data_IF_777178760617
#
_entry.id   IF_777178760617
#
_cell.length_a   1.000
_cell.length_b   1.000
_cell.length_c   1.000
_cell.angle_alpha   90.00
_cell.angle_beta   90.00
_cell.angle_gamma   90.00
#
_symmetry.space_group_name_H-M   'P 1'
#
loop_
_entity.id
_entity.type
_entity.pdbx_description
1 polymer ?
#
# COMPACT_ATOMS: atom_id res chain seq x y z
N UNK A 1 -6.34 -23.80 -12.97
CA UNK A 1 -7.25 -23.22 -12.03
C UNK A 1 -7.29 -23.63 -11.16
N UNK A 2 -6.87 -22.47 -10.00
CA UNK A 2 -6.17 -22.46 -8.90
C UNK A 2 -7.33 -23.16 -8.16
N UNK A 3 -7.40 -24.31 -7.50
CA UNK A 3 -8.85 -24.81 -6.59
C UNK A 3 -9.07 -23.94 -5.78
N UNK A 4 -7.76 -23.76 -4.51
CA UNK A 4 -7.39 -22.90 -3.43
C UNK A 4 -7.15 -21.74 -3.65
N UNK A 5 -7.73 -21.19 -4.77
CA UNK A 5 -8.24 -19.64 -4.86
C UNK A 5 -9.20 -19.13 -3.90
N UNK A 6 -8.89 -17.63 -3.19
CA UNK A 6 -7.67 -16.84 -2.98
C UNK A 6 -6.26 -17.36 -2.12
N UNK A 7 -6.21 -18.35 -1.54
CA UNK A 7 -5.69 -19.07 -0.80
C UNK A 7 -4.14 -19.60 -1.93
N UNK A 8 -3.34 -20.16 -1.33
CA UNK A 8 -2.60 -21.29 -2.10
C UNK A 8 -1.78 -22.15 -1.05
N UNK A 9 -2.22 -23.55 -1.61
CA UNK A 9 -2.23 -24.90 -0.86
C UNK A 9 -0.49 -25.07 -0.53
N UNK A 10 -0.24 -25.80 0.78
CA UNK A 10 1.30 -26.10 0.81
C UNK A 10 0.97 -27.26 1.88
N UNK A 11 1.53 -28.24 1.05
CA UNK A 11 1.64 -29.74 1.62
C UNK A 11 2.88 -29.95 2.59
N UNK A 12 2.35 -30.54 4.11
CA UNK A 12 3.54 -30.88 4.69
C UNK A 12 3.41 -32.43 4.84
N UNK A 13 4.02 -32.75 5.61
CA UNK A 13 4.23 -34.62 5.90
C UNK A 13 3.35 -35.28 6.33
N UNK A 14 2.79 -34.22 7.31
CA UNK A 14 1.58 -34.77 8.17
C UNK A 14 -0.43 -34.10 8.36
N UNK A 15 0.20 -32.76 7.64
CA UNK A 15 -0.77 -32.09 7.26
C UNK A 15 -0.69 -31.03 6.39
N UNK A 16 -2.31 -30.35 5.98
CA UNK A 16 -1.97 -28.87 4.80
C UNK A 16 -2.12 -27.82 5.70
N UNK A 17 -1.63 -26.64 4.85
CA UNK A 17 -1.78 -25.33 4.99
C UNK A 17 -2.72 -24.25 4.12
N UNK A 18 -3.22 -23.56 4.15
CA UNK A 18 -3.61 -22.62 2.94
C UNK A 18 -2.71 -20.88 3.77
N UNK A 19 -2.59 -20.57 2.89
CA UNK A 19 -1.95 -19.33 2.69
C UNK A 19 -2.49 -18.19 1.91
N UNK A 20 -2.84 -17.01 2.03
CA UNK A 20 -3.18 -15.90 1.93
C UNK A 20 -2.25 -14.42 2.01
N UNK A 21 -1.59 -14.19 0.79
CA UNK A 21 -1.00 -12.72 1.14
C UNK A 21 -1.83 -11.76 0.71
N UNK A 22 -2.36 -12.12 -0.58
CA UNK A 22 -2.99 -11.33 -1.01
C UNK A 22 -4.77 -10.58 -1.25
N UNK A 23 -4.86 -10.08 0.24
CA UNK A 23 -5.38 -9.51 1.10
C UNK A 23 -6.71 -8.33 -0.10
N UNK A 24 -6.08 -7.80 -1.07
CA UNK A 24 -6.64 -7.13 -1.54
C UNK A 24 -7.78 -7.50 -2.46
N UNK A 25 -8.02 -9.00 -2.54
CA UNK A 25 -9.28 -9.49 -3.08
C UNK A 25 -10.56 -9.89 -1.79
N UNK A 26 -10.33 -9.23 -0.77
CA UNK A 26 -11.17 -9.47 0.32
C UNK A 26 -12.14 -8.26 0.43
N UNK A 27 -12.99 -8.09 -0.20
CA UNK A 27 -13.72 -6.89 -0.69
C UNK A 27 -14.05 -5.78 0.56
N UNK A 28 -14.75 -6.97 1.95
CA UNK A 28 -15.28 -6.45 2.89
C UNK A 28 -14.60 -6.25 4.02
N UNK A 29 -13.11 -6.51 3.73
CA UNK A 29 -12.60 -7.01 4.91
C UNK A 29 -11.07 -5.87 5.02
N UNK A 30 -11.51 -5.05 6.39
CA UNK A 30 -10.26 -3.76 6.55
C UNK A 30 -8.82 -4.63 7.26
N UNK A 31 -7.86 -4.75 6.47
CA UNK A 31 -6.72 -5.10 7.02
C UNK A 31 -6.08 -6.19 6.10
N UNK A 32 -4.86 -6.89 7.54
CA UNK A 32 -4.12 -8.49 6.87
C UNK A 32 -4.81 -9.28 7.29
N UNK A 33 -3.48 -10.01 7.52
CA UNK A 33 -3.86 -11.89 7.80
C UNK A 33 -4.71 -11.77 8.74
N UNK A 34 -4.62 -11.29 9.85
CA UNK A 34 -5.85 -10.80 11.17
C UNK A 34 -7.21 -10.83 10.59
N UNK A 35 -7.40 -10.17 9.91
CA UNK A 35 -8.52 -9.53 9.75
C UNK A 35 -9.41 -10.75 8.50
N UNK A 36 -8.44 -11.43 7.91
CA UNK A 36 -8.67 -12.95 7.19
C UNK A 36 -8.90 -14.22 8.06
N UNK A 37 -8.26 -14.02 9.23
CA UNK A 37 -8.55 -14.68 9.86
C UNK A 37 -9.51 -14.95 10.56
N UNK A 38 -9.91 -13.72 11.44
CA UNK A 38 -11.62 -13.53 12.10
C UNK A 38 -12.30 -13.81 10.66
N UNK A 39 -12.29 -13.72 10.01
CA UNK A 39 -13.41 -13.93 8.91
C UNK A 39 -13.58 -15.45 8.89
N UNK A 40 -12.30 -15.87 8.90
CA UNK A 40 -12.29 -17.10 8.46
C UNK A 40 -12.94 -18.23 9.14
N UNK A 41 -12.13 -17.60 10.73
CA UNK A 41 -12.99 -18.42 11.67
C UNK A 41 -14.80 -18.23 11.92
N UNK A 42 -14.95 -17.37 11.35
CA UNK A 42 -16.68 -17.00 11.11
C UNK A 42 -17.38 -18.20 10.33
N UNK A 43 -16.98 -18.26 9.32
CA UNK A 43 -17.26 -19.19 8.24
C UNK A 43 -17.02 -20.39 8.93
N UNK A 44 -15.80 -20.48 9.45
CA UNK A 44 -15.59 -22.19 9.94
C UNK A 44 -16.65 -22.20 11.12
N UNK A 45 -16.84 -21.37 12.13
CA UNK A 45 -17.96 -21.57 12.56
C UNK A 45 -19.07 -21.70 12.58
N UNK A 46 -20.02 -21.16 11.04
CA UNK A 46 -21.10 -21.01 10.60
C UNK A 46 -21.18 -22.38 10.12
N UNK A 47 -19.77 -23.04 9.60
CA UNK A 47 -20.27 -24.13 8.60
C UNK A 47 -19.49 -25.56 9.21
N UNK A 48 -19.41 -25.48 10.58
CA UNK A 48 -18.81 -26.32 11.56
C UNK A 48 -17.47 -27.02 11.25
N UNK A 49 -16.49 -26.00 10.35
CA UNK A 49 -15.22 -26.46 10.14
C UNK A 49 -14.28 -26.68 11.12
N UNK A 50 -14.76 -25.77 12.28
CA UNK A 50 -13.37 -25.09 13.98
C UNK A 50 -12.79 -26.31 14.46
N UNK A 51 -13.61 -27.79 14.28
CA UNK A 51 -12.73 -28.40 15.06
C UNK A 51 -11.37 -28.81 14.14
N UNK A 52 -11.07 -28.71 12.98
CA UNK A 52 -10.15 -29.62 11.97
C UNK A 52 -9.24 -28.70 11.38
N UNK A 53 -9.82 -27.15 11.70
CA UNK A 53 -8.85 -25.72 11.59
C UNK A 53 -8.15 -25.38 12.45
N UNK A 54 -6.64 -25.33 12.40
CA UNK A 54 -5.44 -24.86 13.29
C UNK A 54 -5.82 -23.06 12.47
N UNK A 55 -5.67 -22.39 13.08
CA UNK A 55 -5.13 -20.92 12.47
C UNK A 55 -4.19 -20.07 12.88
N UNK A 56 -3.27 -19.55 12.32
CA UNK A 56 -1.76 -19.28 12.82
C UNK A 56 -1.37 -18.30 11.70
N UNK A 57 -2.21 -16.82 11.96
CA UNK A 57 -2.12 -15.65 10.95
C UNK A 57 -1.43 -14.66 11.62
N UNK A 58 -0.52 -14.11 11.01
CA UNK A 58 0.27 -12.52 10.81
C UNK A 58 -0.16 -11.16 10.24
N UNK A 59 0.38 -10.06 10.28
CA UNK A 59 0.16 -9.02 9.58
C UNK A 59 -0.13 -9.35 7.90
N UNK A 60 1.04 -9.92 7.72
CA UNK A 60 1.46 -9.87 6.27
C UNK A 60 0.70 -11.32 5.56
N UNK A 61 0.48 -12.62 6.43
CA UNK A 61 0.31 -13.51 5.79
C UNK A 61 -1.35 -14.27 6.67
N UNK A 62 -2.32 -14.47 5.85
CA UNK A 62 -3.50 -15.30 6.26
C UNK A 62 -2.89 -16.91 6.33
N UNK A 63 -2.78 -17.71 7.34
CA UNK A 63 -2.75 -19.34 7.11
C UNK A 63 -3.78 -19.82 7.87
N UNK A 64 -4.15 -20.87 7.44
CA UNK A 64 -5.07 -21.83 7.92
C UNK A 64 -4.62 -23.49 7.87
N UNK A 65 -4.15 -24.18 8.77
CA UNK A 65 -3.55 -25.55 8.36
C UNK A 65 -4.70 -26.95 9.17
N UNK A 66 -4.89 -28.03 8.17
CA UNK A 66 -5.53 -28.89 8.64
C UNK A 66 -4.89 -30.45 8.35
N UNK A 67 -5.16 -31.63 9.30
CA UNK A 67 -4.86 -33.01 8.70
C UNK A 67 -5.55 -33.29 7.34
N UNK A 68 -6.70 -32.73 7.12
CA UNK A 68 -7.49 -33.01 5.90
C UNK A 68 -7.63 -32.05 5.09
N UNK A 69 -6.92 -32.07 3.93
CA UNK A 69 -7.10 -31.27 2.74
C UNK A 69 -8.41 -30.65 2.35
N UNK A 70 -9.34 -31.67 2.38
CA UNK A 70 -10.68 -31.31 2.27
C UNK A 70 -11.91 -30.03 2.64
N UNK A 71 -10.83 -30.22 4.22
CA UNK A 71 -11.69 -29.15 4.99
C UNK A 71 -11.22 -27.83 4.40
N UNK A 72 -9.87 -28.09 4.21
CA UNK A 72 -9.31 -26.37 3.85
C UNK A 72 -9.94 -26.21 2.51
N UNK A 73 -10.12 -26.74 1.46
CA UNK A 73 -10.70 -26.61 0.32
C UNK A 73 -12.06 -26.12 0.61
N UNK A 74 -12.35 -26.95 1.33
CA UNK A 74 -14.04 -26.37 1.93
C UNK A 74 -13.97 -24.48 2.43
N UNK A 75 -13.29 -24.06 3.28
CA UNK A 75 -13.13 -22.89 3.84
C UNK A 75 -12.45 -21.97 2.46
N UNK A 76 -11.50 -22.82 1.86
CA UNK A 76 -11.56 -21.62 0.64
C UNK A 76 -12.49 -21.00 0.15
N UNK A 77 -13.37 -22.35 -0.44
CA UNK A 77 -14.59 -22.20 -1.09
C UNK A 77 -15.43 -20.90 -1.07
N UNK A 78 -15.39 -20.94 0.57
CA UNK A 78 -16.60 -19.82 1.39
C UNK A 78 -15.25 -18.65 1.45
N UNK A 79 -14.22 -18.41 1.03
CA UNK A 79 -13.33 -17.47 1.22
C UNK A 79 -13.21 -16.69 -0.15
N UNK A 80 -13.44 -17.73 -1.19
CA UNK A 80 -13.84 -17.47 -2.59
C UNK A 80 -15.37 -16.40 -2.61
N UNK A 81 -16.48 -16.86 -1.99
CA UNK A 81 -17.44 -16.55 -2.59
C UNK A 81 -17.80 -15.09 -1.40
N UNK A 82 -16.85 -14.86 -1.07
CA UNK A 82 -16.90 -13.33 -0.12
C UNK A 82 -15.71 -12.24 -1.29
N UNK A 83 -14.69 -13.03 -2.10
CA UNK A 83 -13.84 -12.05 -3.24
C UNK A 83 -14.27 -11.44 -4.44
N UNK A 84 -15.75 -11.80 -4.01
CA UNK A 84 -16.51 -10.95 -5.38
C UNK A 84 -16.79 -12.17 -6.56
N UNK A 85 -16.13 -12.79 -6.44
CA UNK A 85 -16.06 -13.88 -7.75
C UNK A 85 -14.82 -13.27 -8.52
N UNK A 86 -13.88 -12.71 -7.93
CA UNK A 86 -12.50 -12.35 -9.01
C UNK A 86 -11.94 -14.08 -9.13
N UNK A 87 -12.28 -13.94 -10.76
CA UNK A 87 -11.01 -15.15 -11.14
C UNK A 87 -9.70 -15.18 -10.63
N UNK A 88 -8.77 -15.64 -10.34
CA UNK A 88 -7.22 -15.51 -10.37
C UNK A 88 -6.87 -14.54 -11.68
N UNK A 89 -5.94 -13.66 -10.65
CA UNK A 89 -5.57 -12.77 -11.59
C UNK A 89 -4.86 -13.35 -13.04
N UNK A 90 -5.63 -13.21 -13.59
CA UNK A 90 -4.04 -13.17 -15.07
C UNK A 90 -3.28 -12.33 -14.85
N UNK A 91 -1.90 -12.62 -15.06
CA UNK A 91 -1.04 -11.99 -14.90
C UNK A 91 -1.27 -11.21 -15.56
N UNK A 92 -1.13 -9.16 -15.43
CA UNK A 92 -1.36 -8.23 -16.48
C UNK A 92 -0.17 -8.60 -17.19
N UNK A 93 -0.35 -8.51 -18.17
CA UNK A 93 0.29 -8.11 -19.10
C UNK A 93 2.28 -7.34 -18.96
N UNK A 94 3.34 -8.63 -18.82
CA UNK A 94 4.54 -8.32 -18.75
C UNK A 94 5.00 -6.96 -19.08
N UNK A 95 5.04 -5.85 -18.03
CA UNK A 95 5.46 -4.26 -18.41
C UNK A 95 7.24 -5.06 -18.73
N UNK A 96 6.67 -4.50 -19.94
CA UNK A 96 8.49 -4.35 -20.82
C UNK A 96 8.65 -3.31 -20.85
N UNK A 97 9.85 -2.77 -20.36
CA UNK A 97 10.29 -1.15 -19.70
C UNK A 97 11.52 -0.89 -21.28
N UNK A 98 11.01 -0.08 -22.16
CA UNK A 98 11.35 0.84 -23.07
C UNK A 98 13.17 1.07 -22.89
N UNK A 99 13.43 0.76 -21.78
CA UNK A 99 14.92 1.30 -21.13
C UNK A 99 15.16 0.20 -19.89
N UNK A 100 16.48 0.09 -20.12
CA UNK A 100 16.95 -1.08 -18.98
C UNK A 100 16.72 -0.51 -17.30
N UNK A 101 16.27 -1.71 -16.78
CA UNK A 101 15.39 -1.06 -15.61
C UNK A 101 16.66 -0.11 -14.62
N UNK A 102 17.57 -0.08 -14.55
CA UNK A 102 18.87 1.07 -13.69
C UNK A 102 18.70 2.30 -14.43
N UNK A 103 18.94 2.51 -15.76
CA UNK A 103 18.26 3.42 -16.18
C UNK A 103 16.47 4.00 -15.95
N UNK A 104 15.60 3.30 -15.82
CA UNK A 104 14.82 3.88 -15.22
C UNK A 104 14.41 4.14 -13.77
N UNK A 105 15.91 3.25 -13.24
CA UNK A 105 15.50 3.67 -11.43
C UNK A 105 16.15 5.25 -11.68
N UNK A 106 17.54 4.82 -11.82
CA UNK A 106 18.05 6.58 -12.08
C UNK A 106 16.99 7.93 -12.46
N UNK A 107 16.15 7.80 -13.37
CA UNK A 107 15.36 8.83 -13.75
C UNK A 107 14.36 8.64 -12.63
N UNK A 108 13.71 7.76 -12.63
CA UNK A 108 13.03 7.65 -11.39
C UNK A 108 13.43 8.10 -9.43
N UNK A 109 14.84 8.53 -9.54
CA UNK A 109 15.42 8.76 -8.11
C UNK A 109 15.99 10.35 -8.34
N UNK A 110 16.11 10.44 -10.09
CA UNK A 110 16.37 12.21 -10.01
C UNK A 110 14.72 12.94 -10.16
N UNK A 111 13.90 12.19 -10.85
CA UNK A 111 12.85 13.25 -11.02
C UNK A 111 12.28 13.33 -10.24
N UNK A 112 11.53 12.18 -9.07
CA UNK A 112 10.50 12.08 -8.02
C UNK A 112 10.87 11.96 -6.89
N UNK A 113 11.98 11.04 -6.34
CA UNK A 113 12.20 10.86 -5.22
C UNK A 113 13.42 11.68 -4.60
N UNK A 114 14.48 11.67 -4.99
CA UNK A 114 15.21 12.45 -4.68
C UNK A 114 15.57 14.02 -4.81
N UNK A 115 14.87 14.41 -6.51
CA UNK A 115 14.84 16.24 -6.57
C UNK A 115 13.66 15.89 -7.39
N UNK A 116 13.30 16.88 -7.34
CA UNK A 116 12.17 17.07 -8.60
C UNK A 116 12.43 17.50 -9.88
N UNK A 117 13.20 17.05 -10.96
CA UNK A 117 14.01 17.20 -12.21
C UNK A 117 12.79 16.96 -13.20
N UNK A 118 12.23 18.04 -13.45
CA UNK A 118 10.97 18.27 -14.67
C UNK A 118 11.78 17.31 -15.86
N UNK A 119 12.30 17.44 -16.49
CA UNK A 119 13.04 16.70 -17.97
C UNK A 119 13.12 15.08 -17.25
N UNK A 120 13.85 15.00 -15.88
CA UNK A 120 13.87 13.62 -15.55
C UNK A 120 12.85 12.94 -15.42
N UNK A 121 11.85 13.77 -14.97
CA UNK A 121 10.28 13.07 -14.77
C UNK A 121 9.19 13.11 -16.55
N UNK A 122 9.92 14.05 -17.37
CA UNK A 122 9.21 13.92 -18.57
C UNK A 122 9.78 12.53 -19.30
N UNK A 123 11.33 12.59 -18.79
CA UNK A 123 11.67 11.05 -19.65
C UNK A 123 11.37 10.20 -18.90
N UNK A 124 10.92 10.04 -17.87
CA UNK A 124 10.69 8.78 -17.26
C UNK A 124 9.68 8.28 -17.76
N UNK A 125 8.27 9.01 -17.98
CA UNK A 125 6.77 8.75 -18.03
C UNK A 125 6.31 8.78 -19.74
N UNK A 126 7.88 9.10 -20.47
CA UNK A 126 7.86 8.52 -21.91
C UNK A 126 8.37 7.63 -22.24
N UNK A 127 9.31 6.96 -21.06
CA UNK A 127 10.20 5.66 -21.62
C UNK A 127 9.44 4.21 -20.78
N UNK A 128 8.87 4.80 -19.63
CA UNK A 128 8.29 3.63 -18.64
C UNK A 128 7.05 3.49 -18.44
N UNK A 129 6.16 2.86 -19.33
CA UNK A 129 4.75 2.27 -19.08
C UNK A 129 4.21 2.46 -18.37
N UNK A 130 3.35 3.09 -17.75
CA UNK A 130 2.11 2.77 -17.10
C UNK A 130 1.95 1.40 -16.52
N UNK A 131 2.16 0.70 -15.25
CA UNK A 131 1.53 -0.88 -15.53
C UNK A 131 0.71 -1.09 -15.85
N UNK A 132 -0.22 -2.60 -16.45
CA UNK A 132 -1.43 -2.26 -16.23
C UNK A 132 -2.14 -2.99 -15.26
N UNK A 133 -2.98 -2.51 -14.96
CA UNK A 133 -4.17 -2.74 -13.59
C UNK A 133 -5.36 -3.62 -14.04
N UNK A 134 -5.78 -4.34 -13.24
CA UNK A 134 -6.84 -4.49 -12.98
C UNK A 134 -8.42 -4.42 -13.33
N UNK A 135 -9.11 -4.74 -13.92
CA UNK A 135 -10.83 -4.06 -13.57
C UNK A 135 -11.12 -3.67 -12.54
N UNK A 136 -10.81 -4.29 -11.23
CA UNK A 136 -11.12 -3.86 -9.88
C UNK A 136 -10.43 -2.42 -9.57
N UNK A 137 -9.08 -2.95 -9.44
CA UNK A 137 -8.04 -1.48 -9.40
C UNK A 137 -8.50 -0.34 -10.47
N UNK A 138 -8.55 -0.30 -11.70
CA UNK A 138 -9.24 0.67 -12.95
C UNK A 138 -10.19 1.28 -11.96
N UNK A 139 -11.19 0.43 -11.41
CA UNK A 139 -12.85 1.16 -11.12
C UNK A 139 -12.21 1.42 -10.16
N UNK A 140 -11.78 1.40 -8.80
CA UNK A 140 -11.11 1.71 -7.85
C UNK A 140 -10.16 3.27 -8.18
N UNK A 141 -9.50 3.44 -9.33
CA UNK A 141 -7.91 4.46 -9.71
C UNK A 141 -9.65 5.29 -10.53
N UNK A 142 -10.16 5.16 -11.10
CA UNK A 142 -11.20 6.11 -11.77
C UNK A 142 -12.34 6.61 -10.65
N UNK A 143 -13.26 5.88 -9.42
CA UNK A 143 -13.43 6.39 -8.50
C UNK A 143 -13.19 7.39 -7.76
N UNK A 144 -11.34 7.63 -7.28
CA UNK A 144 -11.22 8.33 -6.12
C UNK A 144 -10.88 9.59 -7.42
N UNK A 145 -10.84 9.67 -9.08
CA UNK A 145 -10.69 11.05 -9.43
C UNK A 145 -12.24 11.59 -9.44
N UNK A 146 -13.24 10.90 -9.90
CA UNK A 146 -14.59 11.39 -10.41
C UNK A 146 -15.86 10.59 -9.88
N UNK A 147 -15.50 10.01 -8.52
CA UNK A 147 -17.01 9.32 -7.96
C UNK A 147 -17.52 9.89 -6.85
N UNK A 148 -18.49 9.97 -6.65
CA UNK A 148 -19.41 10.75 -5.03
C UNK A 148 -17.98 10.49 -3.63
N UNK A 149 -18.50 11.04 -2.60
CA UNK A 149 -17.22 11.40 -1.95
C UNK A 149 -17.65 9.55 -1.35
N UNK A 150 -18.75 8.89 -1.56
CA UNK A 150 -18.87 7.36 -0.71
C UNK A 150 -17.94 6.66 -1.44
N UNK A 151 -18.26 6.78 -2.88
CA UNK A 151 -17.40 5.89 -3.71
C UNK A 151 -15.65 6.19 -3.73
N UNK A 152 -15.52 7.33 -3.44
CA UNK A 152 -13.97 8.05 -3.34
C UNK A 152 -13.52 7.47 -1.60
N UNK A 153 -14.53 7.26 -0.96
CA UNK A 153 -13.69 6.77 0.27
C UNK A 153 -13.08 5.57 0.14
N UNK A 154 -14.43 4.26 -0.20
CA UNK A 154 -13.75 2.66 -0.83
C UNK A 154 -13.12 3.09 -1.30
N UNK A 155 -13.00 3.77 -2.57
CA UNK A 155 -11.86 3.34 -3.28
C UNK A 155 -10.15 3.58 -2.78
N UNK A 156 -10.15 4.81 -2.48
CA UNK A 156 -8.89 5.12 -1.19
C UNK A 156 -8.84 4.33 -0.40
N UNK A 157 -9.56 3.14 1.06
CA UNK A 157 -9.61 2.35 1.62
C UNK A 157 -8.97 1.08 0.89
N UNK A 158 -9.66 0.45 -0.20
CA UNK A 158 -8.99 -0.15 -1.18
C UNK A 158 -7.94 -0.30 -1.86
N UNK A 159 -7.23 0.75 -2.15
CA UNK A 159 -5.90 1.26 -2.47
C UNK A 159 -4.92 1.19 -1.14
N UNK A 160 -5.34 1.61 -0.08
CA UNK A 160 -5.26 1.88 0.95
C UNK A 160 -4.32 0.28 1.76
N UNK A 161 -5.35 -0.74 1.35
CA UNK A 161 -5.39 -1.87 2.02
C UNK A 161 -4.24 -2.58 1.29
N UNK A 162 -4.29 -2.27 -0.59
CA UNK A 162 -3.09 -2.82 -0.85
C UNK A 162 -1.77 -2.60 -0.65
N UNK A 163 -1.70 -1.49 -0.86
CA UNK A 163 0.05 -0.46 -0.18
C UNK A 163 0.04 -1.01 0.80
N UNK A 164 -0.80 -1.21 1.81
CA UNK A 164 -0.37 -1.71 3.24
C UNK A 164 0.22 -3.35 2.97
N UNK A 165 -0.31 -4.38 2.11
CA UNK A 165 0.34 -5.30 2.25
C UNK A 165 1.29 -5.66 0.99
N UNK A 166 1.31 -4.99 -0.32
CA UNK A 166 2.62 -5.07 -1.03
C UNK A 166 3.66 -4.54 -0.63
N UNK A 167 4.92 -4.69 -1.66
CA UNK A 167 5.90 -3.80 -1.44
C UNK A 167 5.80 -3.67 -2.78
N UNK A 168 6.82 -2.53 -3.17
CA UNK A 168 7.18 -1.69 -4.18
C UNK A 168 7.50 -3.20 -5.34
N UNK A 169 7.07 -3.06 -6.50
CA UNK A 169 7.70 -3.81 -7.75
C UNK A 169 7.47 -3.28 -8.54
N UNK A 170 8.15 -3.05 -9.98
CA UNK A 170 8.22 -2.46 -11.32
C UNK A 170 6.88 -2.85 -11.79
N UNK A 171 6.21 -3.80 -11.53
CA UNK A 171 4.99 -4.46 -12.14
C UNK A 171 3.85 -3.94 -11.42
N UNK A 172 4.29 -3.56 -10.66
CA UNK A 172 2.61 -2.95 -9.43
C UNK A 172 2.54 -1.65 -10.05
N UNK A 173 1.15 -1.38 -10.24
CA UNK A 173 0.97 0.35 -10.51
C UNK A 173 1.21 1.56 -9.36
N UNK A 174 0.79 1.14 -8.25
CA UNK A 174 1.20 1.94 -6.82
C UNK A 174 2.73 2.73 -6.76
N UNK A 175 3.76 1.63 -7.66
CA UNK A 175 5.18 1.97 -7.70
C UNK A 175 5.31 3.06 -8.39
N UNK A 176 4.61 3.22 -9.38
CA UNK A 176 4.20 4.39 -10.87
C UNK A 176 4.00 6.08 -10.40
N UNK A 177 4.33 6.85 -10.65
CA UNK A 177 4.49 8.41 -10.76
C UNK A 177 3.29 8.54 -11.38
N UNK A 178 2.39 7.97 -12.06
CA UNK A 178 1.06 8.17 -12.34
C UNK A 178 0.17 8.06 -11.82
N UNK A 179 0.41 7.35 -10.45
CA UNK A 179 -0.95 6.31 -9.42
C UNK A 179 -0.64 7.91 -8.81
N UNK A 180 0.41 8.88 -8.58
CA UNK A 180 0.84 9.42 -7.43
C UNK A 180 -0.44 10.72 -8.03
N UNK A 181 -0.11 10.86 -9.51
CA UNK A 181 -0.66 12.06 -10.06
C UNK A 181 -2.47 11.72 -10.03
N UNK A 182 -3.01 10.64 -10.34
CA UNK A 182 -4.41 10.23 -10.00
C UNK A 182 -4.85 11.09 -8.65
N UNK A 183 -3.87 10.85 -7.57
CA UNK A 183 -4.27 11.00 -6.24
C UNK A 183 -3.80 12.69 -6.23
N UNK A 184 -3.19 13.17 -6.89
CA UNK A 184 -2.63 14.72 -6.53
C UNK A 184 -3.56 15.38 -7.26
N UNK A 185 -4.53 14.64 -8.60
CA UNK A 185 -5.34 15.50 -9.07
C UNK A 185 -6.76 15.13 -8.23
N UNK A 186 -6.93 14.34 -7.36
CA UNK A 186 -7.97 14.05 -6.63
C UNK A 186 -8.10 14.75 -5.37
N UNK A 187 -6.80 14.87 -4.94
CA UNK A 187 -6.61 15.62 -3.58
C UNK A 187 -6.83 17.65 -4.08
N UNK A 188 -6.68 18.01 -5.11
CA UNK A 188 -6.51 19.36 -5.96
C UNK A 188 -8.03 19.87 -5.76
N UNK A 189 -8.76 18.82 -6.12
CA UNK A 189 -10.07 18.90 -6.23
C UNK A 189 -10.97 18.98 -5.28
N UNK A 190 -10.88 18.09 -4.21
CA UNK A 190 -11.75 17.46 -3.21
C UNK A 190 -11.43 18.97 -2.22
N UNK A 191 -12.78 18.58 -1.62
CA UNK A 191 -13.67 20.20 -0.69
C UNK A 191 -14.47 18.92 0.23
N UNK A 192 -14.42 17.51 0.48
CA UNK A 192 -15.05 16.86 1.53
C UNK A 192 -13.84 16.42 2.81
N UNK A 193 -13.81 17.15 3.64
CA UNK A 193 -12.29 16.53 4.80
C UNK A 193 -12.27 15.08 4.78
N UNK A 194 -13.39 14.45 4.66
CA UNK A 194 -13.46 13.12 4.88
C UNK A 194 -12.74 12.29 3.98
N UNK A 195 -13.02 12.45 3.09
CA UNK A 195 -12.66 12.17 1.70
C UNK A 195 -11.11 12.61 1.56
N UNK A 196 -10.82 13.39 1.37
CA UNK A 196 -9.55 14.26 1.78
C UNK A 196 -8.49 13.51 2.57
N UNK A 197 -8.86 12.81 4.08
CA UNK A 197 -8.29 12.44 5.22
C UNK A 197 -7.79 11.19 4.27
N UNK A 198 -9.20 10.16 4.07
CA UNK A 198 -9.05 9.01 3.41
C UNK A 198 -7.82 8.67 2.09
N UNK A 199 -7.81 9.81 1.32
CA UNK A 199 -6.55 9.75 0.13
C UNK A 199 -5.39 10.21 0.67
N UNK A 200 -5.37 11.22 1.51
CA UNK A 200 -3.94 11.12 2.61
C UNK A 200 -3.39 9.93 2.63
N UNK A 201 -4.21 9.08 3.55
CA UNK A 201 -4.22 8.19 4.33
C UNK A 201 -3.77 7.11 3.32
N UNK A 202 -3.75 6.60 2.27
CA UNK A 202 -3.65 5.68 1.00
C UNK A 202 -2.10 6.53 0.86
N UNK A 203 -2.13 7.94 0.74
CA UNK A 203 -0.81 8.22 -0.48
C UNK A 203 0.18 8.45 0.99
N UNK A 204 0.21 8.27 2.21
CA UNK A 204 0.87 8.30 3.02
C UNK A 204 1.74 6.21 3.23
N UNK A 205 1.24 5.39 2.96
CA UNK A 205 1.37 4.09 2.52
C UNK A 205 1.74 3.55 1.23
N UNK A 206 1.27 4.56 0.05
CA UNK A 206 1.92 4.00 -0.81
C UNK A 206 3.41 4.73 -1.04
N UNK A 207 3.80 5.90 -0.76
CA UNK A 207 5.06 6.01 -0.07
C UNK A 207 5.86 5.61 0.94
N UNK A 208 5.18 4.75 2.11
CA UNK A 208 6.28 4.03 2.68
C UNK A 208 6.27 3.04 1.60
N UNK A 209 5.54 2.23 1.38
CA UNK A 209 5.68 0.75 0.58
C UNK A 209 6.32 0.70 -0.98
N UNK A 210 5.80 1.84 -1.45
CA UNK A 210 6.56 1.69 -3.06
C UNK A 210 6.47 2.44 -4.16
N UNK A 211 6.25 4.25 -3.52
CA UNK A 211 7.13 5.23 -4.41
C UNK A 211 7.05 6.19 -3.68
N UNK A 212 8.25 6.70 -2.88
CA UNK A 212 8.40 8.02 -1.93
C UNK A 212 8.62 9.34 -2.67
N UNK A 213 7.67 9.52 -3.83
CA UNK A 213 7.71 10.52 -4.42
C UNK A 213 7.22 12.03 -3.96
N UNK A 214 8.54 12.67 -4.07
CA UNK A 214 8.63 13.95 -3.43
C UNK A 214 7.51 14.97 -3.45
N UNK A 215 6.98 14.92 -4.78
CA UNK A 215 6.21 15.27 -4.93
C UNK A 215 4.23 15.77 -4.36
N UNK A 216 4.27 14.68 -3.49
CA UNK A 216 3.10 14.49 -2.21
C UNK A 216 3.51 14.92 -0.80
N UNK A 217 4.90 15.71 -0.60
CA UNK A 217 5.47 16.65 0.39
C UNK A 217 4.39 17.53 0.73
N UNK A 218 3.53 18.54 -0.59
CA UNK A 218 3.27 19.78 0.01
C UNK A 218 1.79 19.62 0.04
N UNK A 219 1.31 18.42 -0.20
CA UNK A 219 -0.04 17.57 0.42
C UNK A 219 0.18 17.16 2.08
N UNK A 220 1.01 16.31 2.10
CA UNK A 220 1.53 16.35 3.58
C UNK A 220 1.85 17.42 4.46
N UNK A 221 2.53 18.78 3.86
CA UNK A 221 2.59 19.59 4.83
C UNK A 221 1.19 20.51 5.10
N UNK A 222 0.37 20.27 4.06
CA UNK A 222 -1.16 20.85 3.86
C UNK A 222 -2.16 19.99 4.90
N UNK A 223 -1.85 18.64 5.28
CA UNK A 223 -2.33 17.96 6.04
C UNK A 223 -2.00 18.52 7.63
N UNK A 224 -1.16 19.02 7.91
CA UNK A 224 0.05 19.46 9.17
C UNK A 224 -1.17 20.78 9.53
N UNK A 225 -1.70 21.24 8.74
CA UNK A 225 -2.33 22.88 8.97
C UNK A 225 -3.79 22.37 9.81
N UNK A 226 -3.85 21.37 9.67
CA UNK A 226 -5.37 20.83 9.78
C UNK A 226 -5.53 20.87 11.22
N UNK A 227 -7.05 21.17 11.52
CA UNK A 227 -7.70 21.07 13.14
C UNK A 227 -8.04 20.02 13.27
N UNK A 228 -8.26 18.93 12.38
CA UNK A 228 -8.20 17.36 12.50
C UNK A 228 -7.19 16.97 13.29
N UNK A 229 -6.51 16.13 14.32
CA UNK A 229 -5.50 15.74 14.90
C UNK A 229 -5.28 14.31 13.94
N UNK A 230 -6.23 13.81 13.12
CA UNK A 230 -5.69 12.05 12.14
C UNK A 230 -4.77 13.41 11.37
N UNK A 231 -5.23 14.31 10.34
CA UNK A 231 -4.62 14.65 9.22
C UNK A 231 -3.13 15.16 9.89
N UNK A 232 -3.41 15.78 11.13
CA UNK A 232 -2.13 15.86 11.36
C UNK A 232 -1.08 15.29 11.35
N UNK A 233 -1.50 14.00 12.51
CA UNK A 233 -0.70 12.73 12.60
C UNK A 233 -0.64 12.08 11.07
N UNK A 234 -1.08 12.01 10.14
CA UNK A 234 -0.90 11.36 9.08
C UNK A 234 0.13 12.48 7.88
N UNK A 235 0.21 13.67 8.28
CA UNK A 235 0.96 14.57 7.64
C UNK A 235 2.72 14.42 8.22
N UNK A 236 2.58 14.06 9.51
CA UNK A 236 3.82 13.62 10.22
C UNK A 236 4.48 12.39 9.98
N UNK A 237 3.37 11.27 9.84
CA UNK A 237 4.61 10.27 8.30
C UNK A 237 4.59 9.96 6.96
N UNK A 238 3.27 10.98 6.48
CA UNK A 238 3.66 11.06 4.78
C UNK A 238 4.80 11.66 4.82
N UNK A 239 5.37 12.59 5.60
CA UNK A 239 6.49 13.71 5.24
C UNK A 239 7.75 12.63 5.76
N UNK A 240 8.05 12.17 6.74
CA UNK A 240 8.24 10.75 7.27
C UNK A 240 8.85 9.89 6.49
N UNK A 241 7.66 9.08 5.39
CA UNK A 241 8.02 8.45 4.18
C UNK A 241 8.42 9.33 3.11
N UNK A 242 8.56 10.51 2.98
CA UNK A 242 9.22 11.07 1.92
C UNK A 242 11.06 10.60 1.71
N UNK A 243 11.75 11.09 0.75
CA UNK A 243 13.11 10.96 0.97
C UNK A 243 13.71 12.06 2.25
N UNK A 244 13.41 13.09 1.83
CA UNK A 244 13.70 14.44 3.22
C UNK A 244 12.93 15.01 3.54
N UNK A 245 12.17 15.71 4.77
CA UNK A 245 11.61 16.79 4.98
C UNK A 245 12.65 17.85 5.57
N UNK A 246 12.38 18.52 6.37
CA UNK A 246 12.80 19.78 7.51
C UNK A 246 12.30 19.24 9.21
N UNK A 247 13.47 18.89 9.46
CA UNK A 247 12.87 18.57 11.29
C UNK A 247 12.48 19.36 12.20
N UNK A 248 12.78 20.27 12.07
CA UNK A 248 12.31 21.68 12.03
C UNK A 248 10.67 22.05 12.34
N UNK A 249 10.06 21.23 10.77
CA UNK A 249 8.58 21.79 10.75
C UNK A 249 7.53 20.49 11.93
N UNK A 250 8.46 19.39 11.73
CA UNK A 250 8.11 18.16 12.59
C UNK A 250 7.76 18.82 14.21
N UNK A 251 9.10 19.40 14.52
CA UNK A 251 9.23 19.50 15.99
C UNK A 251 8.41 20.76 16.97
N UNK A 252 7.97 21.47 15.77
CA UNK A 252 6.43 22.28 15.94
C UNK A 252 5.18 21.30 16.75
N UNK A 253 5.47 20.17 16.27
CA UNK A 253 4.11 19.66 16.73
C UNK A 253 4.57 18.35 17.77
N UNK A 254 5.90 18.84 18.84
CA UNK A 254 6.25 17.93 20.09
C UNK A 254 5.13 18.41 20.60
N UNK A 255 4.66 19.26 20.93
CA UNK A 255 3.87 20.41 21.65
C UNK A 255 2.77 20.21 21.15
N UNK A 256 2.24 19.06 20.10
CA UNK A 256 0.41 18.97 19.92
C UNK A 256 -0.85 18.78 20.90
N UNK A 257 -1.71 19.42 21.02
CA UNK A 257 -3.08 19.12 22.02
C UNK A 257 -3.00 17.45 21.84
N UNK A 258 -3.09 16.87 20.64
CA UNK A 258 -2.98 15.56 20.73
C UNK A 258 -2.01 14.49 20.96
N UNK A 259 -2.11 13.49 21.72
CA UNK A 259 -1.53 12.53 22.21
C UNK A 259 -0.60 12.03 21.21
N UNK A 260 -1.41 11.49 20.25
CA UNK A 260 -0.69 10.61 18.81
C UNK A 260 -0.18 11.51 17.98
N UNK A 261 -0.50 12.98 17.97
CA UNK A 261 0.69 13.79 16.76
C UNK A 261 1.65 14.02 17.95
N UNK A 262 2.30 14.38 18.75
CA UNK A 262 3.22 14.57 19.23
C UNK A 262 4.12 13.61 19.69
N UNK A 263 3.66 11.65 19.89
CA UNK A 263 3.98 10.82 20.18
C UNK A 263 4.62 10.10 18.39
N UNK A 264 3.81 10.51 17.69
CA UNK A 264 4.35 10.50 16.25
C UNK A 264 5.50 11.70 15.38
N UNK A 265 5.50 12.83 16.25
CA UNK A 265 6.53 13.81 16.05
C UNK A 265 7.48 13.14 16.72
N UNK A 266 7.96 12.92 17.46
CA UNK A 266 8.92 12.23 18.98
C UNK A 266 9.36 10.70 18.21
N UNK A 267 8.51 10.04 17.56
CA UNK A 267 9.36 9.07 16.68
C UNK A 267 9.57 9.37 15.83
N UNK A 268 9.30 10.26 14.74
CA UNK A 268 9.53 10.88 13.39
C UNK A 268 11.17 11.45 14.27
N UNK A 269 11.46 12.18 14.73
CA UNK A 269 12.53 12.73 15.02
C UNK A 269 13.48 12.02 16.21
N UNK A 270 13.28 11.18 16.51
CA UNK A 270 13.68 9.60 17.31
C UNK A 270 14.65 8.75 15.80
N UNK A 271 13.81 8.76 15.13
CA UNK A 271 14.41 7.90 13.81
C UNK A 271 15.06 8.57 12.40
N UNK A 272 14.58 9.76 12.34
CA UNK A 272 15.10 10.82 11.52
C UNK A 272 15.66 12.28 11.68
N UNK A 273 16.46 11.61 12.77
CA UNK A 273 17.19 13.30 13.59
C UNK A 273 17.39 14.33 12.33
N UNK A 274 17.82 14.07 11.40
CA UNK A 274 18.47 14.78 10.22
C UNK A 274 17.38 15.23 8.92
N UNK A 275 16.48 14.70 9.29
CA UNK A 275 15.13 15.46 8.25
C UNK A 275 15.26 13.55 6.95
N UNK A 276 16.49 12.89 7.48
CA UNK A 276 16.55 11.61 5.81
C UNK A 276 16.13 10.64 6.02
N UNK A 277 15.52 10.53 5.22
CA UNK A 277 14.95 8.58 4.91
C UNK A 277 15.64 7.62 4.39
N UNK A 278 16.63 6.70 5.55
CA UNK A 278 17.12 5.59 4.66
C UNK A 278 16.18 4.59 4.22
N UNK A 279 16.05 4.14 2.52
CA UNK A 279 15.40 3.23 2.37
C UNK A 279 15.69 2.06 2.79
N UNK A 280 14.32 0.99 2.57
CA UNK A 280 15.04 -0.42 3.13
C UNK A 280 15.40 -0.72 1.49
N UNK A 281 16.13 -1.95 1.36
CA UNK A 281 16.54 -2.80 0.37
C UNK A 281 15.69 -3.87 -0.89
N UNK A 282 14.34 -3.58 0.12
CA UNK A 282 12.71 -4.03 -0.98
C UNK A 282 12.05 -2.66 -1.61
N UNK A 283 12.75 -1.78 -1.34
CA UNK A 283 12.47 -0.20 -2.29
C UNK A 283 13.17 -0.21 -3.06
N UNK A 284 14.71 0.00 -2.85
CA UNK A 284 15.35 0.34 -3.87
C UNK A 284 16.47 -0.23 -3.49
N UNK A 285 17.37 -0.70 -5.24
CA UNK A 285 18.14 -1.69 -4.74
C UNK A 285 19.49 -1.14 -4.22
N UNK A 286 20.67 -2.15 -3.37
CA UNK A 286 21.23 -1.51 -2.66
C UNK A 286 22.49 -1.03 -2.89
N UNK A 287 22.32 -1.40 -4.69
CA UNK A 287 23.15 -0.05 -5.48
C UNK A 287 22.62 1.00 -5.01
N UNK A 288 21.64 1.83 -5.66
CA UNK A 288 20.51 2.94 -5.71
C UNK A 288 20.30 2.87 -4.21
N UNK A 289 20.19 2.40 -3.05
CA UNK A 289 20.41 2.98 -1.40
C UNK A 289 21.31 3.66 -1.08
N UNK A 290 22.72 2.97 -1.72
CA UNK A 290 24.27 3.30 -1.16
C UNK A 290 24.24 4.86 -1.95
N UNK A 291 23.72 5.00 -3.27
CA UNK A 291 23.78 6.09 -4.14
C UNK A 291 22.96 7.07 -3.36
N UNK A 292 21.79 6.88 -2.88
CA UNK A 292 20.47 7.77 -2.14
C UNK A 292 21.79 7.84 -0.97
N UNK A 293 21.75 7.45 0.22
CA UNK A 293 22.99 7.51 0.92
C UNK A 293 24.32 8.61 0.69
N UNK A 294 24.36 8.51 -0.50
CA UNK A 294 25.74 9.85 -0.94
C UNK A 294 25.74 10.95 -1.11
N UNK A 295 23.67 11.18 -1.67
CA UNK A 295 23.74 12.11 -2.52
C UNK A 295 22.68 12.83 -1.33
N UNK A 296 22.38 12.33 0.03
CA UNK A 296 21.32 13.60 1.37
C UNK A 296 22.34 13.69 2.01
#
# INVERSE_FOLDING_TARGET
MNEFFPCILVEHSTSFSIICTNFHYFDEIDGGGYSVERLARKLAKEHQLTRDITFDSEAGMFSASASNKAVLLQLTSLLREITGGEEQHKACDSLTLSIDLKEAEELLLAGFVLTLDEDKQAQFNRQVPYPAVTPVQHQHIQAIQGGTAEEKIIAAKKINAEARTKTRDWKHYLSHPKTIDYFLTALDQETNPKVEQELIWALVFICDRHLPDLRTQSYFMRALTSKNATMRWLGIMGLANTSCFSPEIVSMYLEDKSKKVRDEAQFTLLHHPDGKRTFASWLFSEESVKRIEAMM
#
